data_IF_517570433634
#
_entry.id   IF_517570433634
#
_cell.length_a   1.000
_cell.length_b   1.000
_cell.length_c   1.000
_cell.angle_alpha   90.00
_cell.angle_beta   90.00
_cell.angle_gamma   90.00
#
_symmetry.space_group_name_H-M   'P 1'
#
loop_
_entity.id
_entity.type
_entity.pdbx_description
1 polymer ?
#
# COMPACT_ATOMS: atom_id res chain seq x y z
N UNK A 1 -6.51 4.44 32.53
CA UNK A 1 -8.20 4.32 31.99
C UNK A 1 -8.74 6.03 31.74
N UNK A 2 -9.34 6.14 30.44
CA UNK A 2 -9.71 7.66 30.39
C UNK A 2 -10.76 7.42 31.12
N UNK A 3 -11.80 8.22 32.13
CA UNK A 3 -12.62 8.18 32.54
C UNK A 3 -13.41 9.90 31.26
N UNK A 4 -12.96 10.67 30.88
CA UNK A 4 -13.51 12.10 30.78
C UNK A 4 -14.40 12.10 29.66
N UNK A 5 -14.30 11.25 28.81
CA UNK A 5 -15.32 11.44 28.18
C UNK A 5 -16.98 10.64 28.15
N UNK A 6 -16.53 9.56 29.38
CA UNK A 6 -17.80 9.10 29.67
C UNK A 6 -18.88 10.53 31.00
N UNK A 7 -18.03 10.64 31.31
CA UNK A 7 -18.31 12.01 32.41
C UNK A 7 -18.93 13.18 31.66
N UNK A 8 -18.13 14.04 30.78
CA UNK A 8 -18.55 15.02 30.18
C UNK A 8 -19.87 14.73 29.07
N UNK A 9 -20.05 13.67 28.32
CA UNK A 9 -21.15 12.52 27.46
C UNK A 9 -22.39 12.87 28.37
N UNK A 10 -22.11 12.13 29.62
CA UNK A 10 -23.52 12.16 30.53
C UNK A 10 -24.02 13.57 30.94
N UNK A 11 -22.87 14.07 31.47
CA UNK A 11 -23.61 15.65 31.78
C UNK A 11 -23.82 16.14 31.02
N UNK A 12 -23.33 16.42 29.67
CA UNK A 12 -24.07 16.88 28.77
C UNK A 12 -25.40 16.53 28.47
N UNK A 13 -25.50 15.16 28.11
CA UNK A 13 -27.17 14.46 27.74
C UNK A 13 -27.78 14.81 29.20
N UNK A 14 -27.45 14.61 30.10
CA UNK A 14 -28.54 14.92 31.48
C UNK A 14 -29.12 16.24 31.19
N UNK A 15 -28.34 17.22 31.03
CA UNK A 15 -29.06 18.80 30.62
C UNK A 15 -29.69 18.97 29.41
N UNK A 16 -29.56 18.34 28.51
CA UNK A 16 -30.04 18.75 27.37
C UNK A 16 -31.43 17.44 27.20
N UNK A 17 -31.55 16.38 26.86
CA UNK A 17 -32.82 15.05 27.15
C UNK A 17 -33.24 14.85 28.36
N UNK A 18 -32.92 14.85 29.50
CA UNK A 18 -33.03 14.49 30.81
C UNK A 18 -32.50 13.18 31.35
N UNK A 19 -33.08 12.36 32.00
CA UNK A 19 -32.20 10.98 32.52
C UNK A 19 -31.70 10.13 31.12
N UNK A 20 -32.82 10.00 30.18
CA UNK A 20 -32.30 9.33 28.86
C UNK A 20 -31.13 9.57 28.28
N UNK A 21 -30.96 11.30 28.49
CA UNK A 21 -29.91 11.96 27.84
C UNK A 21 -28.35 11.51 28.39
N UNK A 22 -28.58 11.07 29.86
CA UNK A 22 -27.23 11.21 30.43
C UNK A 22 -27.00 9.29 30.11
N UNK A 23 -28.17 8.77 29.83
CA UNK A 23 -27.53 6.87 28.91
C UNK A 23 -26.92 7.59 27.88
N UNK A 24 -27.63 8.02 27.19
CA UNK A 24 -27.09 7.73 25.33
C UNK A 24 -25.75 9.07 25.79
N UNK A 25 -25.71 10.25 26.38
CA UNK A 25 -24.31 10.78 26.32
C UNK A 25 -23.05 9.70 26.93
N UNK A 26 -23.64 9.31 27.83
CA UNK A 26 -22.68 8.30 28.58
C UNK A 26 -22.06 6.98 27.09
N UNK A 27 -23.05 6.72 26.69
CA UNK A 27 -22.68 5.44 25.56
C UNK A 27 -21.76 6.14 24.27
N UNK A 28 -21.87 7.93 24.29
CA UNK A 28 -20.96 8.06 22.87
C UNK A 28 -20.16 8.43 23.69
N UNK A 29 -20.42 8.86 25.04
CA UNK A 29 -18.24 9.42 25.77
C UNK A 29 -18.04 8.32 26.00
N UNK A 30 -18.28 6.91 25.82
CA UNK A 30 -17.32 5.67 26.04
C UNK A 30 -16.70 5.33 24.41
N UNK A 31 -17.67 5.54 23.63
CA UNK A 31 -17.53 5.55 22.27
C UNK A 31 -15.69 6.37 22.18
N UNK A 32 -15.71 7.92 23.18
CA UNK A 32 -14.98 8.82 22.52
C UNK A 32 -13.72 8.18 23.47
N UNK A 33 -13.88 7.60 24.43
CA UNK A 33 -12.68 6.97 25.39
C UNK A 33 -11.91 5.74 24.96
N UNK A 34 -13.11 5.08 23.70
CA UNK A 34 -12.29 3.41 23.25
C UNK A 34 -11.63 3.96 21.78
N UNK A 35 -11.23 5.30 21.69
CA UNK A 35 -11.16 5.86 20.21
C UNK A 35 -11.85 5.18 19.20
N UNK A 36 -13.00 5.16 19.24
CA UNK A 36 -14.22 4.83 18.18
C UNK A 36 -14.63 6.11 18.21
N UNK A 37 -14.41 7.06 17.26
CA UNK A 37 -15.22 8.22 17.08
C UNK A 37 -16.87 8.24 16.82
N UNK A 38 -17.30 9.32 16.82
CA UNK A 38 -18.88 9.73 16.51
C UNK A 38 -19.13 9.62 14.86
N UNK A 39 -17.87 9.01 14.15
CA UNK A 39 -17.89 8.76 12.60
C UNK A 39 -18.65 7.39 12.63
N UNK A 40 -18.50 6.46 13.09
CA UNK A 40 -18.97 5.03 13.21
C UNK A 40 -20.64 4.97 13.69
N UNK A 41 -21.13 5.92 14.17
CA UNK A 41 -22.30 5.59 14.66
C UNK A 41 -22.93 6.61 13.54
N UNK A 42 -22.54 7.62 12.55
CA UNK A 42 -23.32 8.44 11.74
C UNK A 42 -22.93 7.56 10.46
N UNK A 43 -22.31 6.58 10.41
CA UNK A 43 -22.69 5.89 9.19
C UNK A 43 -21.47 6.02 7.76
N UNK A 44 -20.74 5.43 8.31
CA UNK A 44 -19.86 4.47 6.63
C UNK A 44 -18.13 4.92 6.96
N UNK A 45 -18.13 5.80 8.03
CA UNK A 45 -16.12 5.63 8.14
C UNK A 45 -15.59 4.56 8.21
N UNK A 46 -14.53 4.15 7.65
CA UNK A 46 -13.64 3.28 7.68
C UNK A 46 -13.33 3.13 9.15
N UNK A 47 -13.66 1.82 9.91
CA UNK A 47 -12.45 2.13 11.35
C UNK A 47 -11.20 1.42 11.21
N UNK A 48 -10.45 2.31 11.09
CA UNK A 48 -9.19 1.97 11.16
C UNK A 48 -8.58 0.47 11.80
N UNK A 49 -9.36 0.24 13.08
CA UNK A 49 -8.90 -0.70 13.94
C UNK A 49 -9.17 -2.19 12.92
N UNK A 50 -10.54 -2.28 12.53
CA UNK A 50 -10.68 -3.24 11.16
C UNK A 50 -9.75 -3.16 10.25
N UNK A 51 -9.45 -1.85 9.62
CA UNK A 51 -8.70 -2.08 8.87
C UNK A 51 -7.13 -2.85 9.19
N UNK A 52 -6.51 -2.18 10.21
CA UNK A 52 -5.35 -2.88 10.82
C UNK A 52 -5.58 -4.33 11.03
N UNK A 53 -6.33 -4.78 11.92
CA UNK A 53 -6.58 -6.22 11.68
C UNK A 53 -7.02 -7.17 10.32
N UNK A 54 -7.23 -6.67 9.37
CA UNK A 54 -7.50 -7.07 8.00
C UNK A 54 -6.59 -6.91 7.26
N UNK A 55 -5.75 -6.23 6.84
CA UNK A 55 -5.02 -5.78 6.15
C UNK A 55 -3.92 -6.40 5.91
N UNK A 56 -2.80 -6.28 6.90
CA UNK A 56 -1.61 -7.43 7.30
C UNK A 56 -1.54 -8.97 6.75
N UNK A 57 -2.80 -10.12 6.89
CA UNK A 57 -2.85 -11.19 7.53
C UNK A 57 -3.46 -11.13 5.37
N UNK A 58 -4.50 -10.41 5.37
CA UNK A 58 -5.06 -10.57 4.05
C UNK A 58 -3.52 -10.24 2.60
N UNK A 59 -3.15 -9.30 3.28
CA UNK A 59 -1.55 -8.88 2.46
C UNK A 59 -0.49 -10.58 2.28
N UNK A 60 -0.59 -11.23 3.27
CA UNK A 60 0.09 -12.09 2.85
C UNK A 60 -0.50 -13.54 2.63
N UNK A 61 -1.85 -13.51 3.05
CA UNK A 61 -2.57 -14.78 2.09
C UNK A 61 -2.81 -14.98 0.74
N UNK A 62 -3.46 -13.52 0.47
CA UNK A 62 -3.07 -13.06 -0.97
C UNK A 62 -2.18 -13.20 -1.52
N UNK A 63 -0.71 -13.55 -0.84
CA UNK A 63 0.45 -13.23 -1.47
C UNK A 63 0.71 -14.82 -1.63
N UNK A 64 0.51 -15.81 -0.54
CA UNK A 64 0.99 -16.74 -0.87
C UNK A 64 -0.55 -17.84 -2.16
N UNK A 65 -1.64 -16.91 -2.22
CA UNK A 65 -2.63 -17.37 -3.22
C UNK A 65 -2.08 -17.20 -4.65
N UNK A 66 -1.56 -15.91 -4.66
CA UNK A 66 -0.71 -16.11 -6.36
C UNK A 66 0.06 -16.91 -6.57
N UNK A 67 1.19 -16.76 -5.63
CA UNK A 67 2.26 -17.73 -5.69
C UNK A 67 2.13 -19.46 -5.59
N UNK A 68 0.86 -19.46 -5.34
CA UNK A 68 0.58 -20.95 -5.66
C UNK A 68 -0.49 -21.13 -6.97
N UNK A 69 -0.03 -19.89 -8.10
CA UNK A 69 -1.30 -19.76 -9.13
C UNK A 69 -0.60 -21.12 -10.34
N UNK A 70 0.60 -21.88 -10.44
CA UNK A 70 0.71 -22.66 -11.09
C UNK A 70 0.70 -23.74 -11.01
N UNK A 71 0.09 -24.33 -9.59
CA UNK A 71 0.39 -25.35 -8.49
C UNK A 71 1.03 -25.81 -7.87
N UNK A 72 1.95 -25.22 -7.76
CA UNK A 72 3.95 -25.44 -7.40
C UNK A 72 4.46 -24.24 -6.77
N UNK A 73 4.83 -24.17 -5.11
CA UNK A 73 5.14 -22.34 -5.31
C UNK A 73 6.83 -22.69 -5.08
N UNK A 74 7.84 -22.10 -6.17
CA UNK A 74 8.68 -22.29 -6.22
C UNK A 74 9.73 -21.89 -5.52
N UNK A 75 11.07 -21.96 -4.83
CA UNK A 75 12.05 -21.31 -3.92
C UNK A 75 12.28 -19.90 -4.30
N UNK A 76 11.95 -19.45 -5.58
CA UNK A 76 12.38 -18.06 -5.90
C UNK A 76 11.05 -17.31 -5.43
N UNK A 77 9.93 -17.93 -5.16
CA UNK A 77 8.72 -17.19 -5.01
C UNK A 77 8.65 -16.97 -3.57
N UNK A 78 9.13 -18.23 -2.75
CA UNK A 78 9.10 -18.26 -1.40
C UNK A 78 10.19 -17.14 -0.94
N UNK A 79 11.51 -16.67 -2.09
CA UNK A 79 12.34 -16.03 -1.69
C UNK A 79 12.00 -14.34 -2.00
N UNK A 80 10.97 -14.15 -2.85
CA UNK A 80 10.44 -13.40 -2.86
C UNK A 80 9.24 -12.45 -2.36
N UNK A 81 8.52 -13.46 -1.62
CA UNK A 81 8.00 -13.48 -0.25
C UNK A 81 8.67 -12.32 0.96
N UNK A 82 9.86 -13.60 1.25
CA UNK A 82 10.57 -13.02 2.52
C UNK A 82 11.32 -11.66 1.81
N UNK A 83 11.79 -11.63 0.55
CA UNK A 83 12.11 -9.82 0.41
C UNK A 83 10.99 -9.15 0.41
N UNK A 84 10.05 -8.51 0.11
CA UNK A 84 9.00 -7.99 0.79
C UNK A 84 8.79 -7.80 2.29
N UNK A 85 8.90 -9.15 2.84
CA UNK A 85 8.82 -8.78 4.53
C UNK A 85 10.08 -8.11 5.07
N UNK A 86 10.98 -8.18 4.01
CA UNK A 86 12.71 -7.57 4.60
C UNK A 86 12.51 -6.05 4.11
N UNK A 87 11.80 -5.86 2.83
CA UNK A 87 11.44 -4.44 2.35
C UNK A 87 10.70 -3.66 3.28
N UNK A 88 9.41 -4.19 3.96
CA UNK A 88 8.43 -4.02 5.33
C UNK A 88 9.35 -3.98 6.43
N UNK A 89 10.61 -4.17 6.61
CA UNK A 89 11.12 -4.08 7.92
C UNK A 89 10.74 -4.71 8.74
N UNK A 90 10.04 -5.75 8.62
CA UNK A 90 9.08 -6.63 9.38
C UNK A 90 9.91 -7.26 10.48
N UNK A 91 9.36 -7.02 11.86
CA UNK A 91 10.15 -7.80 13.10
C UNK A 91 10.31 -8.91 13.16
N UNK A 92 11.43 -9.57 13.52
CA UNK A 92 11.37 -11.55 13.67
C UNK A 92 9.87 -12.32 14.18
N UNK A 93 8.82 -11.86 14.83
CA UNK A 93 7.97 -12.06 15.29
C UNK A 93 6.72 -11.82 13.98
N UNK A 94 7.12 -10.51 13.59
CA UNK A 94 5.76 -10.38 12.21
C UNK A 94 6.09 -11.25 11.11
N UNK A 95 7.48 -11.59 10.94
CA UNK A 95 7.94 -12.26 10.07
C UNK A 95 7.69 -13.64 9.89
N UNK A 96 7.57 -14.01 11.31
CA UNK A 96 6.58 -15.47 11.64
C UNK A 96 5.22 -15.41 11.39
N UNK A 97 5.05 -14.70 11.75
CA UNK A 97 3.40 -14.30 11.36
C UNK A 97 2.56 -14.44 9.79
N UNK A 98 3.52 -13.07 8.91
CA UNK A 98 3.77 -13.21 7.54
C UNK A 98 3.73 -14.51 6.99
N UNK A 99 4.93 -15.29 7.70
CA UNK A 99 5.18 -16.59 6.45
C UNK A 99 3.92 -17.46 7.03
N UNK A 100 3.16 -17.33 8.42
CA UNK A 100 1.54 -18.33 8.44
C UNK A 100 0.60 -17.97 7.31
N UNK A 101 0.59 -16.72 7.62
CA UNK A 101 -0.56 -16.30 6.86
C UNK A 101 -0.12 -16.27 5.44
N UNK A 102 1.25 -16.67 4.33
CA UNK A 102 1.58 -17.31 3.25
C UNK A 102 0.99 -18.51 3.51
N UNK A 103 1.50 -19.06 4.58
CA UNK A 103 1.33 -20.61 4.49
C UNK A 103 -0.33 -20.83 4.35
N UNK A 104 -1.02 -20.40 5.16
CA UNK A 104 -2.23 -20.33 4.82
C UNK A 104 -3.18 -19.84 3.67
N UNK A 105 -2.93 -19.00 3.26
CA UNK A 105 -2.98 -18.59 1.44
C UNK A 105 -3.06 -19.67 0.65
N UNK A 106 -1.63 -20.42 0.51
CA UNK A 106 -1.59 -21.36 -0.30
C UNK A 106 -2.46 -22.55 -0.27
N UNK A 107 -3.17 -22.79 0.66
CA UNK A 107 -4.26 -23.71 1.39
C UNK A 107 -4.97 -23.96 0.00
N UNK A 108 -6.15 -25.36 -0.26
CA UNK A 108 -6.47 -25.43 -1.01
C UNK A 108 -7.95 -24.46 -0.50
N UNK A 109 -8.37 -24.53 0.57
CA UNK A 109 -9.13 -24.19 1.69
C UNK A 109 -9.35 -22.82 1.73
N UNK A 110 -8.60 -21.81 1.43
CA UNK A 110 -8.74 -20.43 1.62
C UNK A 110 -9.48 -19.93 0.58
N UNK A 111 -10.30 -18.68 1.08
CA UNK A 111 -11.92 -18.12 -0.18
C UNK A 111 -11.06 -16.95 0.06
N UNK A 112 -10.43 -16.72 -1.15
CA UNK A 112 -10.09 -15.52 -1.74
C UNK A 112 -11.27 -14.42 -2.07
N UNK A 113 -12.21 -14.67 -2.38
CA UNK A 113 -13.64 -13.47 -2.45
C UNK A 113 -13.78 -13.38 -1.26
N UNK A 114 -13.85 -14.39 -0.34
CA UNK A 114 -14.69 -13.68 1.34
C UNK A 114 -12.97 -12.75 1.73
N UNK A 115 -12.17 -13.28 1.77
CA UNK A 115 -11.04 -12.15 2.81
C UNK A 115 -10.71 -11.02 1.53
N UNK A 116 -11.08 -11.33 0.63
CA UNK A 116 -11.11 -9.33 -0.29
C UNK A 116 -12.48 -8.57 -0.05
N UNK A 117 -13.72 -9.56 0.22
CA UNK A 117 -14.98 -8.22 0.23
C UNK A 117 -14.63 -8.12 2.05
N UNK A 118 -14.21 -8.94 2.77
CA UNK A 118 -13.94 -8.14 4.10
C UNK A 118 -13.03 -7.12 4.17
N UNK A 119 -11.85 -7.21 3.49
CA UNK A 119 -11.01 -6.16 3.43
C UNK A 119 -11.61 -5.22 2.23
N UNK A 120 -12.05 -5.08 1.62
CA UNK A 120 -13.05 -4.18 0.88
C UNK A 120 -14.23 -3.32 1.45
N UNK A 121 -14.71 -4.07 2.48
CA UNK A 121 -16.00 -3.57 3.14
C UNK A 121 -14.74 -2.34 4.15
N UNK A 122 -13.73 -2.70 4.61
CA UNK A 122 -12.96 -2.24 5.53
C UNK A 122 -12.38 -0.85 4.56
N UNK A 123 -11.94 -1.00 3.76
CA UNK A 123 -11.10 0.15 3.03
C UNK A 123 -12.16 0.83 2.06
N UNK A 124 -13.20 0.57 1.51
CA UNK A 124 -14.19 1.05 0.75
C UNK A 124 -13.89 2.31 1.13
N UNK A 125 -13.68 3.64 1.62
CA UNK A 125 -13.59 4.94 1.81
C UNK A 125 -12.27 5.16 2.01
N UNK A 126 -11.19 4.65 2.02
CA UNK A 126 -9.54 4.72 1.35
C UNK A 126 -9.38 4.16 -0.03
N UNK A 127 -9.18 4.75 -1.06
CA UNK A 127 -8.99 3.75 -2.22
C UNK A 127 -7.79 4.07 -2.03
N UNK A 128 -6.95 4.75 -1.35
CA UNK A 128 -5.59 4.54 -1.81
C UNK A 128 -4.76 3.86 -0.80
N UNK A 129 -5.50 2.75 -0.03
CA UNK A 129 -5.08 1.99 0.77
C UNK A 129 -5.33 0.34 -0.33
N UNK A 130 -6.35 0.47 -1.25
CA UNK A 130 -6.47 -0.34 -1.95
C UNK A 130 -4.95 -0.33 -3.09
N UNK A 131 -5.37 0.65 -3.62
CA UNK A 131 -3.85 0.74 -4.62
C UNK A 131 -2.60 0.38 -4.11
N UNK A 132 -2.46 1.02 -2.21
CA UNK A 132 -1.13 0.52 -1.49
C UNK A 132 -1.14 -1.03 -1.48
N UNK A 133 -1.83 -1.77 -1.51
CA UNK A 133 -2.04 -3.67 -1.17
C UNK A 133 -1.85 -4.12 -2.62
N UNK A 134 -2.64 -3.28 -3.62
CA UNK A 134 -1.74 -4.27 -4.86
C UNK A 134 -0.44 -3.55 -5.39
N UNK A 135 0.07 -2.36 -5.08
CA UNK A 135 1.43 -2.15 -5.13
C UNK A 135 2.42 -3.20 -4.43
N UNK A 136 1.71 -3.71 -2.93
CA UNK A 136 2.68 -4.52 -2.63
C UNK A 136 2.48 -5.72 -3.37
N UNK A 137 1.76 -6.25 -3.60
CA UNK A 137 1.38 -7.67 -4.18
C UNK A 137 2.06 -7.95 -5.53
N UNK A 138 2.29 -6.48 -6.45
CA UNK A 138 3.03 -6.39 -7.62
C UNK A 138 4.21 -6.66 -7.67
N UNK A 139 4.80 -5.83 -6.27
CA UNK A 139 5.79 -6.05 -6.21
C UNK A 139 6.77 -7.44 -5.80
N UNK A 140 5.69 -7.52 -4.77
CA UNK A 140 5.91 -9.59 -4.80
C UNK A 140 6.13 -10.28 -6.32
N UNK A 141 5.14 -10.51 -6.63
CA UNK A 141 5.23 -11.21 -8.22
C UNK A 141 6.41 -10.66 -8.91
N UNK A 142 6.63 -9.40 -8.81
CA UNK A 142 7.87 -8.70 -10.13
C UNK A 142 9.35 -9.40 -9.45
N UNK A 143 9.36 -9.42 -8.18
CA UNK A 143 10.44 -9.87 -7.74
C UNK A 143 10.52 -11.32 -7.90
N UNK A 144 9.66 -11.94 -7.97
CA UNK A 144 9.67 -13.61 -8.38
C UNK A 144 9.80 -13.95 -10.00
N UNK A 145 9.57 -14.91 -10.60
CA UNK A 145 9.64 -15.49 -11.60
C UNK A 145 9.24 -14.61 -12.86
N UNK A 146 8.54 -13.48 -12.35
CA UNK A 146 8.38 -12.60 -13.32
C UNK A 146 6.63 -12.70 -13.57
N UNK A 147 5.69 -11.73 -13.74
CA UNK A 147 4.34 -11.34 -13.60
C UNK A 147 3.97 -11.38 -14.92
N UNK A 148 3.74 -12.75 -15.04
CA UNK A 148 3.12 -13.41 -16.64
C UNK A 148 2.20 -14.50 -16.77
N UNK A 149 1.34 -14.93 -17.13
CA UNK A 149 0.12 -15.91 -17.18
C UNK A 149 -0.59 -15.69 -16.21
N UNK A 150 -0.84 -17.01 -15.12
CA UNK A 150 -1.92 -17.10 -14.37
C UNK A 150 -1.36 -16.43 -12.75
N UNK A 151 -0.62 -15.97 -12.59
CA UNK A 151 -0.56 -15.03 -11.23
C UNK A 151 -0.80 -13.77 -12.37
N UNK A 152 -0.52 -13.15 -13.09
CA UNK A 152 -0.99 -11.68 -13.35
C UNK A 152 -2.39 -12.04 -13.58
N UNK A 153 -3.07 -12.88 -14.30
CA UNK A 153 -4.45 -12.82 -14.04
C UNK A 153 -5.08 -13.05 -12.70
N UNK A 154 -4.88 -13.73 -11.95
CA UNK A 154 -5.14 -13.75 -10.55
C UNK A 154 -4.87 -12.08 -9.78
N UNK A 155 -3.79 -11.92 -9.92
CA UNK A 155 -3.83 -10.76 -9.17
C UNK A 155 -4.42 -9.29 -9.71
N UNK A 156 -4.91 -9.32 -11.18
CA UNK A 156 -6.17 -8.39 -11.47
C UNK A 156 -7.40 -8.79 -11.47
N UNK A 157 -7.38 -9.94 -11.16
CA UNK A 157 -8.85 -10.56 -10.69
C UNK A 157 -8.64 -9.92 -9.17
N UNK A 158 -7.76 -10.01 -8.27
CA UNK A 158 -8.16 -9.23 -6.96
C UNK A 158 -7.68 -7.36 -6.78
N UNK A 159 -7.10 -6.42 -7.84
CA UNK A 159 -7.84 -5.48 -8.03
C UNK A 159 -8.88 -5.46 -8.46
N UNK A 160 -9.41 -5.83 -9.34
CA UNK A 160 -10.80 -5.94 -10.09
C UNK A 160 -11.90 -5.86 -8.45
N UNK A 161 -11.61 -7.14 -7.95
CA UNK A 161 -12.44 -7.08 -6.76
C UNK A 161 -12.11 -6.35 -5.60
N UNK A 162 -10.79 -5.13 -5.31
CA UNK A 162 -10.88 -4.06 -4.53
C UNK A 162 -11.29 -3.08 -5.09
N UNK A 163 -12.10 -2.68 -6.54
CA UNK A 163 -12.47 -1.52 -7.40
C UNK A 163 -11.79 -0.72 -7.78
N UNK A 164 -10.56 -1.38 -8.13
CA UNK A 164 -9.48 -1.02 -8.97
C UNK A 164 -9.64 -1.35 -10.10
N UNK A 165 -9.90 -0.35 -11.48
CA UNK A 165 -9.63 -0.49 -12.96
C UNK A 165 -9.22 -1.23 -13.13
N UNK A 166 -9.45 -1.56 -14.93
CA UNK A 166 -7.76 -2.18 -15.69
C UNK A 166 -6.88 -1.08 -15.78
N UNK A 167 -7.11 0.12 -16.64
CA UNK A 167 -6.13 1.04 -16.75
C UNK A 167 -5.47 1.67 -15.84
N UNK A 168 -5.99 1.21 -14.32
CA UNK A 168 -5.72 1.60 -12.68
C UNK A 168 -4.22 0.81 -12.50
N UNK A 169 -4.68 -0.54 -12.79
CA UNK A 169 -3.96 -1.51 -12.99
C UNK A 169 -2.57 -1.89 -13.41
N UNK A 170 -3.01 -1.87 -15.15
CA UNK A 170 -2.09 -1.21 -15.79
C UNK A 170 -0.88 -0.26 -15.41
N UNK A 171 -1.21 0.61 -15.47
CA UNK A 171 -0.15 1.75 -14.74
C UNK A 171 0.31 1.41 -13.60
N UNK A 172 0.05 0.68 -12.40
CA UNK A 172 0.26 0.37 -11.52
C UNK A 172 1.68 -0.70 -11.98
N UNK A 173 1.16 -1.60 -12.49
CA UNK A 173 2.41 -2.23 -13.21
C UNK A 173 2.97 -2.04 -13.68
N UNK A 174 3.17 -0.95 -15.14
CA UNK A 174 3.85 0.10 -15.44
C UNK A 174 5.06 0.43 -14.77
N UNK A 175 4.27 1.14 -13.85
CA UNK A 175 5.34 1.89 -13.27
C UNK A 175 6.05 0.79 -12.40
N UNK A 176 5.79 -0.18 -11.57
CA UNK A 176 6.62 -0.99 -11.01
C UNK A 176 7.85 -1.90 -11.07
N UNK A 177 7.56 -2.58 -12.60
CA UNK A 177 7.87 -2.89 -13.97
C UNK A 177 9.26 -2.01 -14.18
N UNK A 178 9.20 -1.00 -14.48
CA UNK A 178 10.59 0.09 -14.27
C UNK A 178 11.05 0.46 -13.68
N UNK A 179 10.32 0.49 -12.31
CA UNK A 179 11.63 0.67 -11.28
C UNK A 179 12.22 -0.65 -10.84
N UNK A 180 11.78 -1.76 -11.01
CA UNK A 180 12.49 -3.04 -11.01
C UNK A 180 13.81 -2.90 -11.73
N UNK A 181 13.24 -2.88 -12.59
CA UNK A 181 14.55 -2.65 -13.68
C UNK A 181 15.75 -1.66 -13.64
N UNK A 182 15.05 0.00 -13.14
CA UNK A 182 15.70 0.51 -12.58
C UNK A 182 16.93 0.41 -11.22
N UNK A 183 16.41 -0.49 -10.50
CA UNK A 183 17.09 -0.94 -9.29
C UNK A 183 18.09 -1.95 -9.59
N UNK A 184 18.17 -2.83 -10.37
CA UNK A 184 18.59 -3.74 -10.67
C UNK A 184 19.72 -2.77 -11.43
N UNK A 185 19.64 -2.08 -11.89
CA UNK A 185 21.04 -1.38 -12.52
C UNK A 185 21.61 -0.79 -11.89
N UNK A 186 21.26 -0.30 -10.37
CA UNK A 186 21.99 0.91 -9.38
C UNK A 186 22.56 0.26 -7.89
N UNK A 187 22.39 -1.48 -8.33
CA UNK A 187 22.89 -1.80 -7.03
C UNK A 187 24.33 -2.46 -7.11
N UNK A 188 25.13 -1.98 -8.69
CA UNK A 188 26.41 -3.18 -8.38
C UNK A 188 27.30 -1.45 -8.39
N UNK A 189 27.30 -0.32 -8.06
CA UNK A 189 28.14 0.43 -7.73
C UNK A 189 28.94 0.76 -6.81
N UNK A 190 29.23 0.16 -5.85
CA UNK A 190 29.59 0.23 -4.55
C UNK A 190 31.14 -1.06 -4.54
N UNK A 191 32.26 -0.18 -4.39
CA UNK A 191 33.64 -0.76 -3.88
C UNK A 191 33.84 -1.86 -5.17
N UNK A 192 35.04 -1.85 -5.81
CA UNK A 192 36.09 -2.26 -6.74
C UNK A 192 36.50 -1.93 -8.03
N UNK A 193 37.37 -0.78 -7.41
CA UNK A 193 38.38 -0.68 -8.49
C UNK A 193 39.86 -1.98 -9.41
N UNK A 194 39.18 -2.46 -10.12
CA UNK A 194 39.88 -3.79 -11.07
C UNK A 194 39.27 -4.09 -12.54
N UNK A 195 40.11 -3.25 -13.39
CA UNK A 195 40.36 -3.63 -14.96
C UNK A 195 39.90 -4.86 -15.48
N UNK A 196 39.24 -4.95 -16.33
CA UNK A 196 38.63 -6.22 -16.58
C UNK A 196 37.62 -6.01 -18.14
N UNK A 197 38.16 -5.72 -19.24
CA UNK A 197 37.33 -5.74 -19.99
C UNK A 197 36.27 -6.81 -20.70
N UNK A 198 35.18 -7.06 -20.12
CA UNK A 198 34.13 -7.77 -20.52
C UNK A 198 32.42 -6.85 -20.65
N UNK A 199 32.30 -6.45 -21.70
CA UNK A 199 31.14 -5.41 -21.93
C UNK A 199 29.56 -6.59 -21.73
N UNK A 200 29.48 -6.89 -20.19
CA UNK A 200 28.13 -6.85 -19.90
C UNK A 200 27.27 -4.98 -19.47
N UNK A 201 26.93 -4.98 -21.06
CA UNK A 201 25.73 -3.83 -21.32
C UNK A 201 24.49 -4.09 -20.05
N UNK A 202 24.65 -3.60 -18.65
CA UNK A 202 23.60 -3.47 -18.22
C UNK A 202 23.03 -2.05 -18.94
N UNK A 203 21.46 -2.20 -18.92
CA UNK A 203 20.87 -1.01 -19.82
C UNK A 203 20.88 -0.49 -18.55
N UNK A 204 22.00 0.99 -19.05
CA UNK A 204 21.76 1.72 -18.40
C UNK A 204 20.31 3.12 -18.87
N UNK A 205 19.06 3.02 -17.98
CA UNK A 205 18.26 3.70 -18.35
C UNK A 205 18.48 5.32 -18.56
N UNK A 206 18.05 5.84 -19.83
CA UNK A 206 18.64 7.02 -20.14
C UNK A 206 17.85 7.94 -19.59
N UNK A 207 18.34 9.00 -19.86
CA UNK A 207 17.62 10.16 -19.06
C UNK A 207 16.19 10.84 -19.22
N UNK A 208 15.75 10.08 -20.90
CA UNK A 208 14.44 10.59 -21.43
C UNK A 208 13.57 9.31 -20.66
N UNK A 209 13.96 7.81 -20.65
CA UNK A 209 13.42 7.00 -19.95
C UNK A 209 13.25 7.65 -18.53
N UNK A 210 13.97 7.82 -17.52
CA UNK A 210 13.75 8.77 -15.90
C UNK A 210 12.78 9.22 -16.08
N UNK A 211 12.89 10.48 -16.63
CA UNK A 211 12.07 11.51 -17.26
C UNK A 211 10.38 10.94 -17.10
N UNK A 212 10.19 10.04 -18.10
CA UNK A 212 8.74 9.49 -18.82
C UNK A 212 8.44 8.99 -17.63
N UNK A 213 9.37 8.13 -16.45
CA UNK A 213 8.98 7.24 -15.47
C UNK A 213 8.57 8.34 -14.53
N UNK A 214 9.44 9.62 -14.03
CA UNK A 214 8.89 10.92 -13.14
C UNK A 214 7.53 10.78 -14.05
N UNK A 215 7.27 11.19 -14.90
CA UNK A 215 5.63 11.98 -15.12
C UNK A 215 5.36 10.59 -14.88
N UNK A 216 5.34 9.06 -15.30
CA UNK A 216 4.04 8.03 -14.56
C UNK A 216 4.17 8.36 -13.45
N UNK A 217 5.09 8.55 -12.68
CA UNK A 217 5.00 8.55 -11.06
C UNK A 217 4.18 9.63 -10.57
N UNK A 218 3.98 10.61 -11.34
CA UNK A 218 3.40 11.90 -10.21
C UNK A 218 1.70 11.47 -11.30
N UNK A 219 1.34 10.88 -12.49
CA UNK A 219 0.24 10.71 -13.14
C UNK A 219 -0.15 11.68 -13.44
N UNK A 220 1.34 12.05 -14.32
CA UNK A 220 1.35 13.63 -15.34
C UNK A 220 1.91 13.23 -16.96
N UNK A 221 1.96 14.23 -18.23
CA UNK A 221 2.06 14.12 -19.04
C UNK A 221 3.02 15.32 -19.44
N UNK A 222 4.20 14.82 -20.24
CA UNK A 222 5.01 16.25 -20.96
C UNK A 222 4.55 17.92 -21.40
N UNK A 223 2.63 17.24 -21.76
CA UNK A 223 2.50 18.29 -22.01
C UNK A 223 1.50 18.63 -20.82
N UNK A 224 1.37 18.03 -19.87
CA UNK A 224 1.05 19.44 -18.40
C UNK A 224 1.94 20.62 -18.48
N UNK A 225 0.84 21.27 -18.01
CA UNK A 225 1.36 22.93 -17.34
C UNK A 225 2.15 22.74 -15.71
N UNK A 226 3.17 23.65 -15.29
CA UNK A 226 3.97 23.26 -14.61
C UNK A 226 2.94 23.57 -13.59
N UNK A 227 1.59 24.47 -13.52
CA UNK A 227 0.91 24.06 -12.18
C UNK A 227 0.28 22.81 -11.90
N UNK A 228 -0.36 22.70 -13.21
CA UNK A 228 -0.63 20.83 -13.15
C UNK A 228 -0.01 19.90 -12.59
N UNK A 229 1.47 19.94 -13.03
CA UNK A 229 2.14 18.98 -12.71
C UNK A 229 2.43 18.95 -10.73
N UNK A 230 2.63 20.67 -10.52
CA UNK A 230 2.73 20.67 -9.33
C UNK A 230 1.44 20.32 -8.37
N UNK A 231 -0.03 20.34 -8.89
CA UNK A 231 -1.13 19.75 -8.31
C UNK A 231 -0.94 18.13 -8.60
N UNK A 232 -0.58 17.62 -9.67
CA UNK A 232 -0.36 16.26 -9.93
C UNK A 232 0.27 15.67 -8.42
N UNK A 233 1.85 16.12 -8.28
CA UNK A 233 2.50 16.13 -7.47
C UNK A 233 1.86 16.05 -5.84
N UNK A 234 1.74 17.21 -5.35
CA UNK A 234 0.43 17.10 -4.18
C UNK A 234 -0.76 16.55 -3.73
N UNK A 235 -1.13 15.95 -4.67
CA UNK A 235 -2.05 15.04 -5.12
C UNK A 235 -1.68 13.33 -4.57
N UNK A 236 -0.42 13.17 -5.11
CA UNK A 236 0.55 12.33 -5.05
C UNK A 236 0.98 11.45 -3.59
N UNK A 237 1.35 12.84 -3.05
CA UNK A 237 1.51 13.25 -1.86
C UNK A 237 0.87 12.58 -0.89
N UNK A 238 -0.41 13.78 -1.05
CA UNK A 238 -1.64 13.12 0.06
C UNK A 238 -1.74 11.82 0.00
N UNK A 239 -1.97 10.84 -1.47
CA UNK A 239 -2.61 9.90 -1.47
C UNK A 239 -1.73 8.76 -0.54
N UNK A 240 -0.06 8.98 -0.66
CA UNK A 240 0.73 8.10 -0.48
C UNK A 240 1.67 8.85 0.93
N UNK A 241 0.90 9.80 1.89
CA UNK A 241 1.57 9.93 3.18
C UNK A 241 1.34 9.12 3.85
N UNK A 242 2.51 8.51 5.01
CA UNK A 242 2.48 7.77 6.06
C UNK A 242 1.75 8.16 7.20
N UNK A 243 1.33 9.47 7.29
CA UNK A 243 0.32 9.85 8.58
C UNK A 243 -0.82 9.38 8.21
N UNK A 244 -1.54 9.99 6.92
CA UNK A 244 -2.81 9.45 6.28
C UNK A 244 -3.19 8.29 6.15
N UNK A 245 -2.02 7.48 5.35
CA UNK A 245 -2.70 5.93 5.61
C UNK A 245 -2.26 5.44 7.21
N UNK A 246 -1.78 5.88 8.23
CA UNK A 246 -1.71 4.91 9.39
C UNK A 246 -3.23 5.59 10.14
N UNK A 247 -3.59 7.21 9.95
CA UNK A 247 -4.61 7.33 10.13
C UNK A 247 -5.79 6.59 9.89
N UNK A 248 -5.83 6.51 8.46
CA UNK A 248 -6.83 5.42 7.80
C UNK A 248 -6.35 4.03 8.07
N UNK A 249 -6.17 3.33 8.97
CA UNK A 249 -5.52 2.18 9.65
C UNK A 249 -4.53 1.01 9.31
N UNK A 250 -3.93 2.09 7.99
CA UNK A 250 -2.52 1.05 7.60
C UNK A 250 -1.86 0.16 8.73
N UNK A 251 -1.43 -1.17 9.13
CA UNK A 251 -0.41 -1.53 9.78
C UNK A 251 0.97 -0.55 10.53
N UNK A 252 1.18 -0.78 11.11
CA UNK A 252 2.58 0.42 11.48
C UNK A 252 3.87 -0.37 10.60
N UNK A 253 4.01 -1.94 10.92
CA UNK A 253 4.44 -2.65 9.91
C UNK A 253 4.76 -2.39 8.61
N UNK A 254 4.24 -1.53 8.06
CA UNK A 254 4.16 -1.30 6.41
C UNK A 254 3.87 0.17 6.43
N UNK A 255 3.99 1.34 7.45
CA UNK A 255 4.54 2.32 7.29
C UNK A 255 5.84 2.63 6.26
N UNK A 256 6.71 2.25 6.84
CA UNK A 256 8.07 2.20 6.02
C UNK A 256 7.93 2.26 4.44
N UNK A 257 7.42 1.50 3.88
CA UNK A 257 6.88 1.34 2.62
C UNK A 257 6.29 2.49 2.21
N UNK A 258 5.59 3.03 2.71
CA UNK A 258 4.90 4.31 2.46
C UNK A 258 5.41 5.40 2.54
N UNK A 259 6.22 5.64 3.52
CA UNK A 259 7.72 6.30 3.29
C UNK A 259 8.36 6.19 1.94
N UNK A 260 9.21 5.43 1.78
CA UNK A 260 9.79 5.04 0.63
C UNK A 260 9.12 5.15 -0.63
N UNK A 261 7.75 5.30 -0.46
CA UNK A 261 6.97 5.35 -1.78
C UNK A 261 6.78 6.99 -1.94
N UNK A 262 6.30 7.78 -0.44
CA UNK A 262 6.82 9.59 -0.58
C UNK A 262 7.72 9.61 -1.03
N UNK A 263 9.29 9.53 -0.94
CA UNK A 263 10.83 9.72 -1.13
C UNK A 263 10.11 10.12 -2.48
N UNK A 264 9.74 8.63 -3.31
CA UNK A 264 10.32 8.47 -4.92
C UNK A 264 9.12 9.22 -5.77
N UNK A 265 8.18 9.36 -5.01
CA UNK A 265 7.51 10.51 -5.33
C UNK A 265 7.47 11.93 -5.40
N UNK A 266 8.70 12.38 -4.68
CA UNK A 266 9.75 13.87 -4.58
C UNK A 266 10.71 13.70 -5.42
N UNK A 267 11.30 12.50 -5.72
CA UNK A 267 12.31 12.27 -6.27
C UNK A 267 11.77 12.67 -7.90
N UNK A 268 10.72 12.30 -8.44
CA UNK A 268 10.01 11.76 -9.27
C UNK A 268 9.92 13.90 -9.79
N UNK A 269 9.05 14.04 -8.76
CA UNK A 269 8.93 16.10 -8.93
C UNK A 269 9.99 16.63 -8.84
N UNK A 270 11.37 16.21 -8.16
CA UNK A 270 12.51 17.05 -8.35
C UNK A 270 13.29 17.10 -9.87
N UNK A 271 13.11 16.07 -10.38
CA UNK A 271 13.57 15.81 -11.38
C UNK A 271 12.88 16.22 -12.94
N UNK A 272 11.83 16.63 -12.77
CA UNK A 272 10.65 17.36 -13.52
C UNK A 272 11.00 18.30 -13.50
N UNK A 273 10.90 18.69 -12.45
CA UNK A 273 11.66 20.22 -11.76
C UNK A 273 12.55 20.67 -12.28
N UNK A 274 13.65 20.36 -12.04
CA UNK A 274 14.90 20.62 -12.73
C UNK A 274 14.97 20.51 -14.11
N UNK A 275 14.38 19.62 -14.97
CA UNK A 275 14.41 19.12 -16.52
C UNK A 275 13.56 20.25 -17.19
N UNK A 276 12.55 20.86 -16.55
CA UNK A 276 11.49 22.26 -16.93
C UNK A 276 12.54 23.84 -16.71
N UNK A 277 13.19 23.68 -15.52
CA UNK A 277 13.52 24.75 -15.39
C UNK A 277 12.60 25.59 -14.57
N UNK A 278 11.50 24.72 -13.52
CA UNK A 278 10.38 25.67 -12.75
C UNK A 278 11.47 25.87 -11.54
N UNK A 279 10.74 27.00 -11.19
CA UNK A 279 10.81 27.61 -9.56
C UNK A 279 10.19 27.26 -8.54
#
# INVERSE_FOLDING_TARGET
MNWAGKVIGGVLGLATVGPWGAVLGALIGHQFDTGAGLSSLLGGGADPARVNALFFPTTFRVMGHIAKADGRVSEQEIASARAVMHALRLTSPQMLSAMGYFNEGKQATFDLDAALRHLRGAIAPHPELANFFIEIQLQAALAGDGLTGLPRARLRRVALLLGLGQAQFARLESILRWNNRGAGAGAGAGAGAGAGAGASQGSRVSPEERIAQAYSMLEATPSMSDEQIVKAYRRQMSRHHPDKLQANGLPEAMLERAKERTQQIQAAYELIRARRGMR
#
